data_IF_446581626654
#
_entry.id   IF_446581626654
#
_cell.length_a   1.000
_cell.length_b   1.000
_cell.length_c   1.000
_cell.angle_alpha   90.00
_cell.angle_beta   90.00
_cell.angle_gamma   90.00
#
_symmetry.space_group_name_H-M   'P 1'
#
loop_
_entity.id
_entity.type
_entity.pdbx_description
1 polymer ?
#
# COMPACT_ATOMS: atom_id res chain seq x y z
N UNK A 1 0.22 34.47 14.41
CA UNK A 1 -0.41 33.99 13.46
C UNK A 1 -0.38 32.74 13.43
N UNK A 2 -1.55 32.19 13.34
CA UNK A 2 -1.70 30.24 13.17
C UNK A 2 -1.34 30.09 11.57
N UNK A 3 -0.24 29.07 11.71
CA UNK A 3 0.30 28.37 10.52
C UNK A 3 -0.94 27.59 9.55
N UNK A 4 -1.64 28.00 8.76
CA UNK A 4 -2.70 27.03 7.88
C UNK A 4 -2.29 25.81 7.86
N UNK A 5 -2.59 24.83 8.37
CA UNK A 5 -2.67 23.42 8.37
C UNK A 5 -3.18 23.19 6.54
N UNK A 6 -1.97 22.08 5.84
CA UNK A 6 -2.44 21.71 5.09
C UNK A 6 -2.07 20.44 4.97
N UNK A 7 -3.41 20.00 4.20
CA UNK A 7 -3.48 18.43 3.79
C UNK A 7 -2.36 18.08 3.21
N UNK A 8 -2.07 17.04 3.50
CA UNK A 8 -0.61 16.11 2.40
C UNK A 8 -0.99 14.76 2.10
N UNK A 9 -0.76 14.09 1.31
CA UNK A 9 -0.83 12.47 1.25
C UNK A 9 0.34 12.03 1.95
N UNK A 10 0.18 10.72 2.46
CA UNK A 10 1.13 10.15 3.18
C UNK A 10 2.33 10.01 2.26
N UNK A 11 1.91 9.92 1.25
CA UNK A 11 3.09 9.16 0.27
C UNK A 11 4.06 10.21 -0.29
N UNK A 12 3.89 11.76 -0.11
CA UNK A 12 4.51 12.97 -0.30
C UNK A 12 5.46 13.38 0.96
N UNK A 13 5.07 12.49 2.31
CA UNK A 13 5.98 12.47 3.39
C UNK A 13 6.60 11.97 3.44
N UNK A 14 6.91 10.70 3.01
CA UNK A 14 7.27 9.62 3.35
C UNK A 14 8.16 9.20 2.06
N UNK A 15 9.40 8.41 2.37
CA UNK A 15 10.40 7.71 1.54
C UNK A 15 9.49 6.22 1.72
N UNK A 16 9.31 5.46 0.59
CA UNK A 16 8.98 4.10 0.67
C UNK A 16 10.40 3.08 0.40
N UNK A 17 10.21 1.75 1.20
CA UNK A 17 11.43 1.10 1.33
C UNK A 17 11.16 -0.28 0.69
N UNK A 18 9.60 -0.42 0.28
CA UNK A 18 9.33 -1.80 0.24
C UNK A 18 9.61 -2.72 -0.47
N UNK A 19 9.97 -2.26 -1.75
CA UNK A 19 11.01 -2.97 -2.78
C UNK A 19 12.60 -3.18 -2.43
N UNK A 20 12.97 -2.76 -1.10
CA UNK A 20 14.08 -3.62 -0.79
C UNK A 20 14.15 -4.21 0.19
N UNK A 21 12.71 -4.63 0.42
CA UNK A 21 12.20 -6.19 1.31
C UNK A 21 12.82 -7.57 1.05
N UNK A 22 13.13 -8.27 1.45
CA UNK A 22 13.11 -9.60 0.78
C UNK A 22 12.48 -10.68 2.15
N UNK A 23 11.68 -10.72 1.71
CA UNK A 23 10.79 -11.65 2.45
C UNK A 23 11.71 -12.99 3.10
N UNK A 24 11.69 -13.82 4.53
CA UNK A 24 12.32 -15.16 4.43
C UNK A 24 11.32 -15.85 5.27
N UNK A 25 11.16 -17.47 4.58
CA UNK A 25 10.31 -18.36 5.23
C UNK A 25 10.87 -18.62 6.35
N UNK A 26 9.81 -19.09 7.24
CA UNK A 26 10.18 -19.26 8.75
C UNK A 26 11.30 -20.92 8.87
N UNK A 27 10.96 -21.96 7.96
CA UNK A 27 11.83 -23.03 7.67
C UNK A 27 13.12 -22.67 7.60
N UNK A 28 13.53 -21.59 6.36
CA UNK A 28 14.89 -21.08 6.36
C UNK A 28 15.60 -19.69 7.01
N UNK A 29 14.73 -19.47 8.26
CA UNK A 29 15.31 -18.80 9.41
C UNK A 29 16.38 -19.52 10.40
N UNK A 30 17.69 -18.41 9.91
CA UNK A 30 18.53 -19.18 10.70
C UNK A 30 18.56 -17.87 12.35
N UNK A 31 18.34 -18.49 13.58
CA UNK A 31 18.36 -17.75 14.50
C UNK A 31 19.84 -17.03 14.58
N UNK A 32 19.60 -15.62 15.29
CA UNK A 32 20.29 -14.76 15.59
C UNK A 32 19.83 -13.66 16.57
N UNK A 33 20.57 -12.50 16.65
CA UNK A 33 20.53 -11.53 17.40
C UNK A 33 19.27 -10.43 17.20
N UNK A 34 19.14 -10.05 15.79
CA UNK A 34 18.44 -9.02 14.99
C UNK A 34 17.04 -9.76 14.98
N UNK A 35 16.12 -8.57 15.29
CA UNK A 35 15.07 -8.68 15.19
C UNK A 35 14.21 -8.97 13.47
N UNK A 36 13.23 -9.72 13.35
CA UNK A 36 11.91 -10.51 12.28
C UNK A 36 11.10 -9.91 12.73
N UNK A 37 10.56 -8.56 11.93
CA UNK A 37 9.71 -7.66 12.40
C UNK A 37 8.40 -8.57 11.39
N UNK A 38 7.09 -8.37 11.86
CA UNK A 38 5.57 -8.62 10.80
C UNK A 38 4.55 -7.85 10.96
N UNK A 39 3.70 -7.61 10.80
CA UNK A 39 2.36 -7.26 10.89
C UNK A 39 2.28 -6.35 11.80
N UNK A 40 2.73 -6.26 13.09
CA UNK A 40 2.25 -6.15 14.59
C UNK A 40 3.13 -6.39 15.52
N UNK A 41 4.56 -6.41 14.80
CA UNK A 41 6.10 -5.95 15.45
C UNK A 41 7.24 -7.45 15.60
N UNK A 42 7.98 -7.41 16.23
CA UNK A 42 8.59 -8.47 16.23
C UNK A 42 8.11 -9.99 16.41
N UNK A 43 8.46 -11.08 15.13
CA UNK A 43 7.69 -11.85 15.12
C UNK A 43 9.06 -13.62 15.74
N UNK A 44 10.58 -12.87 15.52
CA UNK A 44 11.83 -13.92 15.16
C UNK A 44 12.75 -13.09 15.56
N UNK A 45 13.85 -13.97 15.41
CA UNK A 45 15.39 -12.88 15.55
C UNK A 45 15.90 -14.03 14.48
N UNK A 46 16.93 -13.11 13.46
CA UNK A 46 17.65 -13.82 12.97
C UNK A 46 18.93 -13.67 12.76
N UNK A 47 19.99 -14.06 12.07
CA UNK A 47 21.33 -14.25 11.79
C UNK A 47 21.87 -12.47 11.34
N UNK A 48 20.87 -12.21 10.14
CA UNK A 48 21.01 -11.01 9.51
C UNK A 48 20.18 -10.21 9.30
N UNK A 49 20.24 -8.91 8.84
CA UNK A 49 19.40 -7.86 8.59
C UNK A 49 19.59 -7.29 7.09
N UNK A 50 18.88 -6.34 6.99
CA UNK A 50 18.27 -5.55 5.77
C UNK A 50 18.07 -4.01 6.02
N UNK A 51 17.75 -3.93 7.00
CA UNK A 51 17.92 -2.38 7.26
C UNK A 51 18.37 -2.04 8.57
N UNK A 52 18.71 -0.81 8.71
CA UNK A 52 19.65 -0.39 9.40
C UNK A 52 19.41 1.21 9.56
N UNK A 53 18.93 1.50 11.06
CA UNK A 53 18.57 3.28 11.67
C UNK A 53 17.05 2.97 12.33
N UNK A 54 16.11 4.27 11.93
CA UNK A 54 14.89 4.07 12.17
C UNK A 54 14.14 4.35 11.24
N UNK A 55 12.79 3.56 11.61
CA UNK A 55 11.91 3.16 10.08
C UNK A 55 10.92 3.06 10.74
N UNK A 56 9.59 3.62 10.19
CA UNK A 56 8.32 3.15 10.37
C UNK A 56 7.49 2.04 9.38
N UNK A 57 7.15 1.03 10.51
CA UNK A 57 6.27 -0.05 9.73
C UNK A 57 5.34 0.23 9.71
N UNK A 58 4.39 -0.46 8.65
CA UNK A 58 2.99 0.18 9.09
C UNK A 58 2.57 -1.13 8.69
N UNK A 59 1.35 -1.89 9.32
CA UNK A 59 0.74 -3.41 8.73
C UNK A 59 0.18 -3.13 7.85
N UNK A 60 0.39 -4.29 6.68
CA UNK A 60 0.23 -4.36 5.52
C UNK A 60 -1.10 -5.27 5.46
N UNK A 61 -1.25 -6.78 6.77
CA UNK A 61 -2.53 -7.12 6.56
C UNK A 61 -2.88 -7.60 8.02
N UNK A 62 -3.75 -7.57 8.53
CA UNK A 62 -4.31 -8.70 9.73
C UNK A 62 -5.75 -7.88 10.59
N UNK A 63 -6.01 -8.71 11.36
CA UNK A 63 -7.41 -8.84 12.22
C UNK A 63 -7.26 -6.60 13.36
N UNK A 64 -5.75 -6.89 13.26
CA UNK A 64 -5.50 -5.84 14.45
C UNK A 64 -5.90 -4.32 13.38
N UNK A 65 -6.14 -4.36 12.22
CA UNK A 65 -6.42 -3.42 11.28
C UNK A 65 -7.82 -2.75 11.97
N UNK A 66 -8.63 -3.67 11.66
CA UNK A 66 -9.99 -3.61 11.58
C UNK A 66 -9.91 -3.15 14.03
N UNK A 67 -9.70 -4.39 14.57
CA UNK A 67 -9.93 -4.36 15.90
C UNK A 67 -8.91 -3.23 16.81
N UNK A 68 -8.02 -2.55 16.38
CA UNK A 68 -6.73 -1.99 17.18
C UNK A 68 -6.40 -2.49 18.20
N UNK A 69 -6.23 -4.08 18.23
CA UNK A 69 -5.44 -4.86 18.98
C UNK A 69 -4.35 -4.68 19.56
N UNK A 70 -3.39 -4.76 18.13
CA UNK A 70 -2.52 -4.15 18.34
C UNK A 70 -1.73 -2.57 17.22
N UNK A 71 -0.65 -2.06 17.21
CA UNK A 71 -0.89 -0.29 16.86
C UNK A 71 -0.46 -0.95 15.29
N UNK A 72 -1.47 -0.16 14.64
CA UNK A 72 -1.39 -0.32 13.01
C UNK A 72 -0.04 0.14 12.49
N UNK A 73 0.71 1.07 13.22
CA UNK A 73 1.87 1.14 12.87
C UNK A 73 3.01 1.28 14.16
N UNK A 74 3.95 1.27 14.12
CA UNK A 74 5.12 1.11 15.37
C UNK A 74 6.50 1.47 14.49
N UNK A 75 7.65 2.13 15.15
CA UNK A 75 8.65 2.85 15.43
C UNK A 75 10.02 1.23 15.27
N UNK A 76 10.34 0.48 14.18
CA UNK A 76 11.40 0.15 14.37
C UNK A 76 12.75 0.39 14.37
N UNK A 77 13.69 0.44 15.05
CA UNK A 77 15.04 1.37 15.24
C UNK A 77 16.26 0.27 15.42
N UNK A 78 17.53 0.56 14.62
CA UNK A 78 18.35 -0.20 14.78
C UNK A 78 18.74 -1.41 13.85
N UNK A 79 19.30 -2.30 13.96
CA UNK A 79 19.36 -3.64 13.07
C UNK A 79 18.40 -4.41 12.92
N UNK A 80 17.67 -4.71 11.42
CA UNK A 80 16.42 -5.01 11.38
C UNK A 80 16.40 -6.06 10.33
N UNK A 81 15.49 -7.29 10.29
CA UNK A 81 14.65 -7.43 9.02
C UNK A 81 13.32 -7.43 9.05
N UNK A 82 12.58 -7.07 7.62
CA UNK A 82 11.24 -7.09 7.27
C UNK A 82 10.71 -7.67 6.83
N UNK A 83 9.12 -8.51 6.97
CA UNK A 83 8.62 -9.29 6.44
C UNK A 83 7.19 -8.29 5.27
N UNK A 84 6.90 -9.08 4.31
CA UNK A 84 6.38 -8.94 3.22
C UNK A 84 4.59 -8.16 3.90
N UNK A 85 4.47 -8.42 5.06
CA UNK A 85 3.00 -8.36 6.31
C UNK A 85 3.51 -6.87 6.82
N UNK A 86 4.37 -6.45 6.37
CA UNK A 86 4.60 -4.63 7.31
C UNK A 86 4.89 -3.53 5.90
N UNK A 87 4.38 -2.94 5.57
CA UNK A 87 5.03 -1.94 4.90
C UNK A 87 6.41 -0.96 5.54
N UNK A 88 7.31 -0.85 5.18
CA UNK A 88 8.78 0.08 5.30
C UNK A 88 8.43 1.65 4.99
N UNK A 89 8.74 2.41 5.81
CA UNK A 89 8.22 3.37 5.05
C UNK A 89 9.78 4.61 5.85
N UNK A 90 9.67 5.63 6.06
CA UNK A 90 10.79 6.77 6.15
C UNK A 90 10.28 8.51 6.54
N UNK A 91 10.23 9.18 7.28
CA UNK A 91 9.97 10.74 7.02
C UNK A 91 10.53 11.27 6.45
N UNK A 92 10.32 12.27 5.19
CA UNK A 92 11.15 12.66 4.40
C UNK A 92 11.77 14.39 4.96
N UNK A 93 12.00 14.96 4.74
CA UNK A 93 12.60 16.59 5.50
C UNK A 93 11.60 17.09 5.75
N UNK A 94 10.05 17.08 5.04
CA UNK A 94 8.88 17.31 5.57
C UNK A 94 7.88 16.97 6.93
N UNK A 95 8.14 15.97 7.06
CA UNK A 95 7.85 14.96 8.46
C UNK A 95 8.54 14.19 9.29
N UNK A 96 8.71 14.60 10.03
CA UNK A 96 9.12 13.43 11.34
C UNK A 96 8.64 11.96 11.24
N UNK A 97 9.03 11.22 11.35
CA UNK A 97 9.02 9.84 11.44
C UNK A 97 8.29 9.32 12.23
N UNK A 98 8.78 9.72 13.85
CA UNK A 98 7.51 9.70 14.91
C UNK A 98 6.41 10.23 14.82
N UNK A 99 5.91 11.30 14.59
CA UNK A 99 5.14 12.36 14.07
C UNK A 99 4.04 11.81 13.35
N UNK A 100 4.37 10.71 12.45
CA UNK A 100 3.81 10.30 11.43
C UNK A 100 3.22 9.18 12.23
N UNK A 101 4.00 8.01 12.66
CA UNK A 101 3.24 6.88 13.56
C UNK A 101 2.42 7.53 14.36
N UNK A 102 2.06 8.43 14.96
CA UNK A 102 1.53 8.67 16.19
C UNK A 102 0.20 9.50 15.63
N UNK A 103 0.53 10.08 13.99
CA UNK A 103 -0.69 10.57 13.54
C UNK A 103 -1.56 9.37 12.63
N UNK A 104 -0.75 8.37 12.10
CA UNK A 104 -1.18 7.00 11.53
C UNK A 104 -2.36 6.43 12.85
N UNK A 105 -1.28 6.19 13.87
CA UNK A 105 -2.54 5.74 15.28
C UNK A 105 -3.46 6.45 15.24
N UNK A 106 -3.40 7.60 15.28
CA UNK A 106 -5.00 8.64 15.92
C UNK A 106 -5.59 8.27 14.36
N UNK A 107 -4.92 8.21 13.11
CA UNK A 107 -6.10 8.15 11.75
C UNK A 107 -7.34 7.23 12.02
N UNK A 108 -8.15 7.35 11.42
CA UNK A 108 -9.50 6.86 11.22
C UNK A 108 -9.26 5.59 9.38
N UNK A 109 -8.51 4.42 9.59
CA UNK A 109 -7.83 4.17 8.76
C UNK A 109 -9.27 3.34 7.96
N UNK A 110 -9.87 3.05 8.27
CA UNK A 110 -11.12 2.24 8.35
C UNK A 110 -11.91 2.28 6.79
N UNK A 111 -11.99 3.10 6.15
CA UNK A 111 -11.77 3.59 4.70
C UNK A 111 -10.95 3.47 3.51
N UNK A 112 -9.75 2.52 4.48
CA UNK A 112 -8.73 2.23 3.28
C UNK A 112 -8.37 0.38 3.22
N UNK A 113 -9.27 0.10 4.26
CA UNK A 113 -8.97 -1.42 4.85
C UNK A 113 -9.95 -2.44 3.26
N UNK A 114 -9.33 -3.08 2.53
CA UNK A 114 -9.45 -3.91 1.32
C UNK A 114 -9.44 -5.17 2.13
N UNK A 115 -10.32 -6.15 1.18
CA UNK A 115 -10.17 -7.48 1.58
C UNK A 115 -11.58 -8.06 2.60
N UNK A 116 -12.37 -9.04 2.16
CA UNK A 116 -13.88 -9.32 2.54
C UNK A 116 -13.56 -9.98 3.92
N UNK A 117 -12.19 -10.95 3.89
CA UNK A 117 -12.04 -11.89 5.20
C UNK A 117 -10.64 -11.50 6.25
N UNK A 118 -9.90 -10.30 5.38
CA UNK A 118 -8.59 -10.32 6.45
C UNK A 118 -8.43 -8.71 5.98
N UNK A 119 -9.07 -7.89 6.34
CA UNK A 119 -8.73 -6.01 5.98
C UNK A 119 -6.60 -6.28 5.82
N UNK A 120 -6.79 -5.46 4.69
CA UNK A 120 -5.46 -5.47 3.65
C UNK A 120 -5.46 -3.53 3.94
N UNK A 121 -4.60 -3.51 4.26
CA UNK A 121 -3.71 -2.01 3.44
C UNK A 121 -3.35 -1.94 2.36
N UNK A 122 -3.77 -1.86 1.40
CA UNK A 122 -2.69 -2.34 0.24
C UNK A 122 -2.26 -1.12 -0.38
N UNK A 123 -0.47 -0.61 -0.82
CA UNK A 123 0.28 0.17 -1.74
C UNK A 123 -0.82 1.13 -2.46
N UNK A 124 -1.40 0.27 -3.78
CA UNK A 124 -2.13 0.93 -4.75
C UNK A 124 -3.13 1.93 -3.84
N UNK A 125 -4.63 1.86 -2.82
CA UNK A 125 -5.10 2.06 -2.61
C UNK A 125 -4.38 3.42 -1.93
N UNK A 126 -3.73 3.29 -0.79
CA UNK A 126 -2.97 4.53 0.07
C UNK A 126 -2.27 5.75 -0.69
N UNK A 127 -1.34 4.89 -2.39
CA UNK A 127 -0.61 5.81 -2.76
C UNK A 127 -1.08 6.39 -4.10
N UNK A 128 -2.04 5.94 -4.60
CA UNK A 128 -2.65 6.26 -6.45
C UNK A 128 -3.63 7.30 -5.89
N UNK A 129 -3.52 8.63 -5.63
CA UNK A 129 -5.37 9.28 -6.16
C UNK A 129 -5.91 9.12 -7.03
N UNK A 130 -5.22 8.77 -7.91
CA UNK A 130 -6.44 8.23 -9.45
C UNK A 130 -7.00 7.43 -9.14
N UNK A 131 -6.55 6.05 -8.76
CA UNK A 131 -7.50 4.85 -8.70
C UNK A 131 -8.49 5.25 -7.81
N UNK A 132 -8.36 5.86 -6.50
CA UNK A 132 -9.36 6.41 -5.60
C UNK A 132 -10.25 7.10 -6.01
N UNK A 133 -9.94 7.94 -7.00
CA UNK A 133 -10.86 9.03 -7.26
C UNK A 133 -11.43 8.56 -8.67
N UNK A 134 -11.15 7.06 -8.94
CA UNK A 134 -11.66 6.95 -10.19
C UNK A 134 -12.67 6.13 -10.12
N UNK A 135 -12.72 4.51 -9.15
CA UNK A 135 -13.14 3.93 -8.92
C UNK A 135 -14.54 4.11 -8.47
N UNK A 136 -15.12 4.52 -7.16
CA UNK A 136 -15.78 5.53 -6.50
C UNK A 136 -17.19 5.61 -7.70
N UNK A 137 -16.72 6.53 -8.11
CA UNK A 137 -17.60 7.24 -9.42
C UNK A 137 -17.51 5.69 -10.82
N UNK A 138 -16.91 5.10 -10.91
CA UNK A 138 -16.86 3.74 -11.42
C UNK A 138 -18.27 2.98 -11.23
N UNK A 139 -18.24 2.74 -10.16
CA UNK A 139 -19.07 1.76 -8.58
C UNK A 139 -20.82 2.94 -8.98
N UNK A 140 -20.71 4.06 -8.63
CA UNK A 140 -21.54 4.35 -8.83
C UNK A 140 -22.45 4.32 -10.33
N UNK A 141 -21.73 4.33 -11.49
CA UNK A 141 -22.49 4.21 -12.82
C UNK A 141 -22.62 2.77 -12.80
N UNK A 142 -22.23 1.61 -12.08
CA UNK A 142 -22.77 0.37 -12.03
C UNK A 142 -23.85 0.03 -11.07
N UNK A 143 -24.42 0.63 -10.50
CA UNK A 143 -25.69 0.67 -9.38
C UNK A 143 -26.81 0.41 -10.02
N UNK A 144 -27.42 -1.27 -9.87
CA UNK A 144 -28.84 -1.60 -10.22
C UNK A 144 -28.22 -1.83 -11.63
N UNK A 145 -27.68 -2.57 -12.26
CA UNK A 145 -26.99 -2.76 -13.96
C UNK A 145 -26.03 -3.85 -14.21
N UNK A 146 -27.43 -5.05 -14.25
CA UNK A 146 -26.11 -6.21 -14.33
C UNK A 146 -25.08 -6.57 -15.43
N UNK A 147 -24.22 -6.87 -14.74
CA UNK A 147 -22.73 -6.95 -15.70
C UNK A 147 -22.32 -8.31 -16.26
N UNK A 148 -23.86 -8.64 -17.77
CA UNK A 148 -23.70 -9.85 -18.35
C UNK A 148 -22.87 -9.96 -19.41
N UNK A 149 -22.26 -8.80 -19.77
CA UNK A 149 -21.16 -9.34 -21.08
C UNK A 149 -20.00 -7.95 -20.86
N UNK A 150 -18.78 -8.47 -21.07
CA UNK A 150 -17.72 -7.45 -21.47
C UNK A 150 -17.97 -5.88 -22.40
N UNK A 151 -19.28 -5.89 -22.88
CA UNK A 151 -19.49 -5.22 -23.79
C UNK A 151 -20.25 -4.02 -22.87
N UNK A 152 -21.37 -4.43 -22.15
CA UNK A 152 -22.00 -3.86 -21.24
C UNK A 152 -20.52 -3.47 -19.53
N UNK A 153 -20.21 -3.98 -19.52
CA UNK A 153 -18.75 -3.60 -18.36
C UNK A 153 -17.77 -2.32 -19.18
N UNK A 154 -17.67 -2.43 -20.39
CA UNK A 154 -16.10 -1.04 -21.23
C UNK A 154 -17.57 -0.37 -21.50
N UNK A 155 -18.70 -0.34 -21.50
CA UNK A 155 -19.92 0.87 -21.51
C UNK A 155 -20.37 1.44 -20.14
N UNK A 156 -20.07 1.09 -19.55
CA UNK A 156 -20.31 1.67 -17.81
C UNK A 156 -18.88 2.16 -17.66
N UNK A 157 -17.70 1.86 -17.58
CA UNK A 157 -16.55 2.00 -16.94
C UNK A 157 -16.70 3.57 -17.85
N UNK A 158 -17.05 3.43 -19.75
CA UNK A 158 -16.07 4.54 -20.13
C UNK A 158 -17.41 5.63 -20.21
N UNK A 159 -18.59 5.37 -19.78
CA UNK A 159 -19.67 6.74 -19.03
C UNK A 159 -19.57 7.27 -18.03
N UNK A 160 -18.25 7.06 -17.70
CA UNK A 160 -18.16 7.85 -16.11
C UNK A 160 -17.79 8.53 -16.28
N UNK A 161 -18.65 9.83 -15.77
CA UNK A 161 -18.52 11.26 -15.46
C UNK A 161 -18.42 11.93 -14.38
N UNK A 162 -17.78 13.03 -13.74
CA UNK A 162 -18.33 14.04 -13.00
C UNK A 162 -18.10 15.55 -13.15
N UNK A 163 -19.04 15.99 -12.73
CA UNK A 163 -19.35 17.50 -12.47
C UNK A 163 -17.86 18.09 -12.27
N UNK A 164 -16.92 17.91 -12.14
CA UNK A 164 -15.58 18.20 -11.48
C UNK A 164 -14.47 17.96 -12.95
N UNK A 165 -15.21 17.24 -13.68
CA UNK A 165 -14.66 17.21 -15.23
C UNK A 165 -13.40 15.88 -15.40
N UNK A 166 -13.85 15.42 -14.80
CA UNK A 166 -13.36 13.50 -14.91
C UNK A 166 -13.82 12.98 -15.84
N UNK A 167 -13.28 12.27 -16.50
CA UNK A 167 -13.82 11.28 -18.16
C UNK A 167 -12.61 10.11 -18.13
N UNK A 168 -13.74 8.87 -18.13
CA UNK A 168 -13.29 7.58 -18.29
C UNK A 168 -13.21 7.42 -19.58
N UNK A 169 -12.12 6.57 -20.32
CA UNK A 169 -12.09 5.90 -21.40
C UNK A 169 -11.50 4.12 -21.06
N UNK A 170 -12.23 3.54 -21.61
CA UNK A 170 -12.37 2.03 -21.36
C UNK A 170 -12.41 1.39 -22.75
N UNK A 171 -11.43 0.48 -22.91
CA UNK A 171 -11.69 -0.44 -23.92
C UNK A 171 -11.23 -2.26 -23.68
N UNK A 172 -11.59 -3.12 -24.46
CA UNK A 172 -11.29 -4.09 -24.33
C UNK A 172 -10.21 -4.75 -24.53
N UNK A 173 -8.86 -5.19 -24.01
CA UNK A 173 -8.27 -5.49 -24.74
C UNK A 173 -7.71 -6.98 -24.58
N UNK A 174 -7.56 -7.17 -25.88
CA UNK A 174 -8.09 -8.98 -26.24
C UNK A 174 -6.46 -9.84 -26.65
N UNK A 175 -5.67 -8.92 -26.38
CA UNK A 175 -4.34 -9.38 -26.64
C UNK A 175 -4.19 -10.36 -25.93
N UNK A 176 -3.20 -11.39 -26.35
CA UNK A 176 -2.73 -12.92 -25.65
C UNK A 176 -1.94 -12.27 -24.62
N UNK A 177 -1.92 -12.51 -23.41
CA UNK A 177 -0.89 -12.09 -21.94
C UNK A 177 -0.48 -14.02 -21.99
N UNK A 178 0.75 -14.54 -21.92
CA UNK A 178 1.30 -15.53 -21.70
C UNK A 178 1.13 -15.20 -20.53
N UNK A 179 0.87 -16.05 -19.41
CA UNK A 179 1.25 -16.46 -17.75
C UNK A 179 2.56 -16.76 -17.62
N UNK A 180 2.51 -16.62 -16.13
CA UNK A 180 4.33 -16.55 -15.72
C UNK A 180 5.24 -16.01 -16.40
N UNK A 181 5.47 -14.87 -17.22
CA UNK A 181 6.32 -14.12 -17.17
C UNK A 181 6.69 -13.51 -16.11
N UNK A 182 8.52 -13.73 -16.25
CA UNK A 182 9.71 -13.26 -14.67
C UNK A 182 9.76 -12.01 -15.89
N UNK A 183 9.49 -10.63 -14.93
CA UNK A 183 9.82 -9.64 -15.27
C UNK A 183 10.97 -8.70 -15.29
N UNK A 184 12.08 -9.05 -15.32
CA UNK A 184 13.93 -8.95 -14.89
C UNK A 184 13.29 -7.16 -14.44
N UNK A 185 14.43 -7.40 -13.99
CA UNK A 185 14.98 -5.45 -12.86
C UNK A 185 15.12 -4.76 -14.09
N UNK A 186 15.86 -5.04 -15.60
CA UNK A 186 16.16 -3.79 -16.35
C UNK A 186 14.61 -4.01 -17.03
N UNK A 187 13.59 -4.76 -17.56
CA UNK A 187 12.66 -4.53 -18.45
C UNK A 187 11.46 -3.54 -17.46
N UNK A 188 11.62 -4.29 -15.74
CA UNK A 188 10.66 -3.01 -14.92
C UNK A 188 11.19 -1.35 -14.86
N UNK A 189 12.84 -1.34 -15.50
CA UNK A 189 13.73 0.28 -15.11
C UNK A 189 12.86 0.72 -16.46
N UNK A 190 13.01 -0.07 -18.05
CA UNK A 190 12.51 0.03 -18.87
C UNK A 190 11.21 1.06 -18.96
N UNK A 191 10.10 0.42 -18.48
CA UNK A 191 8.85 1.07 -18.19
C UNK A 191 9.18 2.53 -17.58
N UNK A 192 8.98 3.83 -18.76
CA UNK A 192 9.02 5.20 -18.23
C UNK A 192 7.73 5.63 -17.84
N UNK A 193 7.50 5.00 -16.11
CA UNK A 193 6.54 5.39 -15.03
C UNK A 193 6.44 6.49 -14.81
N UNK A 194 6.86 7.64 -15.28
CA UNK A 194 6.84 8.90 -14.74
C UNK A 194 5.72 9.17 -14.20
N UNK A 195 5.94 9.65 -12.53
CA UNK A 195 5.18 9.82 -11.08
C UNK A 195 3.85 10.99 -11.88
#
# INVERSE_FOLDING_TARGET
>A
MAREWRERPLGQLTENFDGRRVPVKEADRRPGPYPYYGASGIVDYVESYLFDGEYLLIAEDGENLRTRTTPAAFLAEGKFWVNNHAHIVRGNDQADTRYLMYALQAADISGYLTGSTMPKLTQGSKWNKIEHRMFCHITENWRGRPLISHEVVVNLIANTTTEQGLRIRAGLDTRPYPTGVTVTPAALKAVQLTP
#
